data_IF_320095516530
#
_entry.id   IF_320095516530
#
_cell.length_a   1.000
_cell.length_b   1.000
_cell.length_c   1.000
_cell.angle_alpha   90.00
_cell.angle_beta   90.00
_cell.angle_gamma   90.00
#
_symmetry.space_group_name_H-M   'P 1'
#
loop_
_entity.id
_entity.type
_entity.pdbx_description
1 polymer ?
#
# COMPACT_ATOMS: atom_id res chain seq x y z
N UNK A 1 12.60 -25.08 -26.73
CA UNK A 1 11.50 -24.60 -26.12
C UNK A 1 10.91 -25.48 -25.10
N UNK A 2 11.07 -24.99 -24.08
CA UNK A 2 10.59 -25.48 -22.41
C UNK A 2 9.60 -24.92 -22.15
N UNK A 3 8.21 -25.59 -21.89
CA UNK A 3 7.09 -25.66 -21.49
C UNK A 3 7.39 -25.81 -19.77
N UNK A 4 7.13 -25.18 -19.21
CA UNK A 4 6.54 -25.41 -18.22
C UNK A 4 5.24 -24.80 -17.31
N UNK A 5 4.52 -26.35 -17.08
CA UNK A 5 3.29 -25.53 -16.31
C UNK A 5 3.50 -25.42 -14.74
N UNK A 6 3.05 -24.56 -14.62
CA UNK A 6 3.20 -23.85 -12.44
C UNK A 6 1.49 -23.91 -12.37
N UNK A 7 1.44 -24.27 -11.38
CA UNK A 7 -0.03 -23.39 -10.64
C UNK A 7 -0.29 -22.53 -9.85
N UNK A 8 -1.33 -21.62 -9.97
CA UNK A 8 -1.39 -20.59 -9.76
C UNK A 8 -1.21 -19.84 -8.83
N UNK A 9 -1.06 -20.72 -7.44
CA UNK A 9 -0.67 -20.24 -6.05
C UNK A 9 0.82 -20.20 -6.24
N UNK A 10 1.28 -21.01 -6.95
CA UNK A 10 3.15 -20.82 -6.83
C UNK A 10 3.66 -20.15 -8.09
N UNK A 11 2.63 -19.20 -9.01
CA UNK A 11 3.28 -18.42 -9.98
C UNK A 11 4.35 -17.60 -9.62
N UNK A 12 4.12 -16.76 -8.55
CA UNK A 12 5.02 -15.65 -7.67
C UNK A 12 6.25 -16.57 -7.38
N UNK A 13 6.38 -17.39 -6.94
CA UNK A 13 8.00 -17.46 -6.74
C UNK A 13 8.60 -18.31 -7.78
N UNK A 14 7.98 -18.94 -8.90
CA UNK A 14 8.55 -19.34 -9.72
C UNK A 14 8.81 -17.60 -11.23
N UNK A 15 8.06 -16.74 -11.39
CA UNK A 15 8.58 -15.67 -11.22
C UNK A 15 9.92 -15.22 -10.74
N UNK A 16 9.90 -14.84 -9.40
CA UNK A 16 11.14 -14.41 -8.57
C UNK A 16 12.24 -15.29 -9.06
N UNK A 17 12.77 -16.67 -9.13
CA UNK A 17 13.26 -17.76 -9.62
C UNK A 17 13.77 -16.96 -10.71
N UNK A 18 12.97 -17.40 -11.86
CA UNK A 18 13.60 -16.77 -13.07
C UNK A 18 14.12 -15.30 -13.07
N UNK A 19 13.35 -14.13 -12.91
CA UNK A 19 13.96 -12.87 -12.84
C UNK A 19 15.57 -13.05 -11.84
N UNK A 20 15.70 -13.70 -10.63
CA UNK A 20 17.06 -14.29 -10.15
C UNK A 20 18.15 -15.26 -11.09
N UNK A 21 17.55 -15.79 -11.82
CA UNK A 21 18.56 -16.53 -13.06
C UNK A 21 18.24 -15.60 -14.16
N UNK A 22 18.09 -14.37 -14.31
CA UNK A 22 18.49 -13.53 -15.61
C UNK A 22 17.87 -14.05 -16.97
N UNK A 23 16.77 -15.13 -17.13
CA UNK A 23 15.58 -15.52 -18.01
C UNK A 23 15.01 -14.60 -17.97
N UNK A 24 14.67 -14.47 -19.54
CA UNK A 24 13.22 -13.98 -19.99
C UNK A 24 12.57 -14.85 -20.14
N UNK A 25 11.26 -14.82 -19.51
CA UNK A 25 10.35 -15.81 -19.57
C UNK A 25 9.15 -15.41 -20.03
N UNK A 26 7.94 -15.99 -20.37
CA UNK A 26 6.53 -15.07 -20.76
C UNK A 26 5.60 -16.38 -19.93
N UNK A 27 4.68 -15.78 -19.83
CA UNK A 27 3.76 -17.03 -18.88
C UNK A 27 1.97 -17.14 -19.85
N UNK A 28 1.90 -17.99 -19.86
CA UNK A 28 0.85 -18.14 -20.86
C UNK A 28 -0.36 -18.69 -19.68
N UNK A 29 -1.84 -18.25 -20.01
CA UNK A 29 -2.53 -19.32 -19.41
C UNK A 29 -3.09 -20.15 -19.96
N UNK A 30 -3.32 -21.53 -19.50
CA UNK A 30 -3.60 -22.37 -19.80
C UNK A 30 -4.92 -23.24 -19.16
N UNK A 31 -6.04 -22.42 -19.34
CA UNK A 31 -7.27 -23.73 -17.99
C UNK A 31 -6.97 -22.70 -16.69
N UNK A 32 -5.88 -24.11 -15.82
CA UNK A 32 -5.97 -23.98 -14.55
C UNK A 32 -4.19 -23.86 -13.82
N UNK A 33 -3.54 -23.80 -15.25
CA UNK A 33 -2.10 -23.59 -14.71
C UNK A 33 -1.53 -22.76 -15.98
N UNK A 34 -0.49 -21.94 -15.12
CA UNK A 34 0.19 -21.28 -16.28
C UNK A 34 1.04 -21.98 -17.03
N UNK A 35 1.15 -21.76 -18.07
CA UNK A 35 2.75 -21.72 -18.99
C UNK A 35 3.71 -21.00 -19.23
N UNK A 36 4.79 -20.73 -18.65
CA UNK A 36 6.28 -20.13 -18.84
C UNK A 36 6.35 -20.35 -20.53
N UNK A 37 6.55 -19.56 -21.10
CA UNK A 37 7.55 -19.57 -22.41
C UNK A 37 8.00 -18.34 -22.28
N UNK A 38 9.73 -18.67 -22.96
CA UNK A 38 10.77 -17.87 -22.88
C UNK A 38 10.05 -17.02 -23.80
N UNK A 39 10.63 -15.46 -23.62
CA UNK A 39 10.07 -14.61 -24.25
C UNK A 39 10.63 -14.56 -25.61
N UNK A 40 10.01 -14.91 -26.37
CA UNK A 40 10.72 -14.48 -27.97
C UNK A 40 10.48 -12.83 -28.47
N UNK A 41 10.43 -12.42 -27.50
CA UNK A 41 10.53 -10.55 -27.83
C UNK A 41 9.20 -10.04 -27.94
N UNK A 42 8.80 -9.24 -27.71
CA UNK A 42 7.14 -8.51 -28.72
C UNK A 42 7.95 -7.97 -30.19
N UNK A 43 6.97 -8.21 -30.91
CA UNK A 43 6.81 -8.23 -32.31
C UNK A 43 6.64 -6.76 -32.30
N UNK A 44 7.15 -5.80 -32.70
CA UNK A 44 6.86 -4.60 -32.67
C UNK A 44 5.61 -3.82 -33.94
N UNK A 45 5.39 -4.99 -34.65
CA UNK A 45 3.90 -5.01 -35.23
C UNK A 45 2.71 -5.35 -34.31
N UNK A 46 2.92 -5.49 -32.98
CA UNK A 46 1.50 -5.74 -31.99
C UNK A 46 1.13 -4.32 -31.61
N UNK A 47 2.09 -2.90 -31.84
CA UNK A 47 1.84 -1.92 -30.94
C UNK A 47 1.29 -1.19 -32.23
N UNK A 48 0.34 -0.62 -32.07
CA UNK A 48 -0.10 0.81 -33.11
C UNK A 48 0.91 1.97 -32.28
N UNK A 49 1.69 2.55 -33.12
CA UNK A 49 2.50 3.77 -32.40
C UNK A 49 2.43 5.14 -33.00
N UNK A 50 2.47 5.72 -32.77
CA UNK A 50 2.24 7.10 -33.08
C UNK A 50 4.18 7.96 -32.88
N UNK A 51 4.73 7.55 -34.01
CA UNK A 51 6.07 8.28 -33.31
C UNK A 51 6.58 9.92 -33.77
N UNK A 52 5.44 10.46 -34.11
CA UNK A 52 5.49 12.30 -34.09
C UNK A 52 5.22 12.51 -32.17
N UNK A 53 4.70 11.31 -31.41
CA UNK A 53 3.74 12.08 -30.15
C UNK A 53 4.86 11.07 -29.39
N UNK A 54 5.19 9.66 -29.69
CA UNK A 54 5.79 8.70 -28.82
C UNK A 54 4.69 7.88 -27.98
N UNK A 55 3.73 7.74 -29.05
CA UNK A 55 2.12 7.26 -28.00
C UNK A 55 2.24 6.15 -28.62
N UNK A 56 1.95 4.96 -27.98
CA UNK A 56 1.31 3.49 -28.07
C UNK A 56 -0.16 3.84 -28.42
N UNK A 57 -0.78 3.66 -28.93
CA UNK A 57 -2.55 4.16 -29.61
C UNK A 57 -2.96 2.56 -29.21
N UNK A 58 -2.29 1.42 -29.54
CA UNK A 58 -3.17 -0.01 -28.99
C UNK A 58 -2.22 -0.79 -29.20
N UNK A 59 -2.18 -1.68 -28.61
CA UNK A 59 -1.78 -3.27 -28.53
C UNK A 59 -2.44 -4.17 -28.73
N UNK A 60 -2.19 -5.04 -29.71
CA UNK A 60 -3.04 -6.60 -30.42
C UNK A 60 -2.53 -7.67 -29.98
N UNK A 61 -1.38 -7.92 -29.35
CA UNK A 61 -0.83 -8.92 -28.92
C UNK A 61 -1.78 -9.29 -27.82
N UNK A 62 -1.35 -10.65 -27.52
CA UNK A 62 -1.82 -11.63 -26.27
C UNK A 62 -0.67 -12.23 -25.15
N UNK A 63 0.57 -11.40 -24.69
CA UNK A 63 1.69 -11.55 -23.86
C UNK A 63 0.93 -11.59 -22.68
N UNK A 64 2.07 -12.42 -21.88
CA UNK A 64 1.36 -12.74 -20.38
C UNK A 64 2.72 -11.70 -19.87
N UNK A 65 3.54 -12.08 -20.42
CA UNK A 65 4.15 -10.88 -20.09
C UNK A 65 4.92 -10.32 -21.38
N UNK A 66 4.59 -8.85 -20.87
CA UNK A 66 5.23 -7.68 -22.29
C UNK A 66 6.52 -6.81 -21.50
N UNK A 67 7.54 -6.78 -21.67
CA UNK A 67 8.39 -5.65 -21.96
C UNK A 67 8.52 -4.74 -22.84
N UNK A 68 7.59 -3.69 -22.51
CA UNK A 68 7.55 -2.35 -23.87
C UNK A 68 9.25 -2.04 -24.19
N UNK A 69 9.33 -1.99 -25.72
CA UNK A 69 10.53 -1.19 -25.59
C UNK A 69 10.20 0.66 -25.53
N UNK A 70 11.77 0.24 -24.99
CA UNK A 70 12.21 2.10 -25.33
C UNK A 70 11.59 2.88 -26.39
N UNK A 71 11.77 2.32 -27.61
CA UNK A 71 11.91 2.35 -29.01
C UNK A 71 10.84 1.65 -29.78
N UNK A 72 9.89 2.34 -30.38
CA UNK A 72 9.17 1.54 -31.68
C UNK A 72 9.66 2.13 -33.25
N UNK A 73 9.57 1.87 -34.16
CA UNK A 73 10.65 2.21 -34.94
C UNK A 73 11.36 3.01 -34.88
N UNK A 74 12.63 3.09 -34.16
CA UNK A 74 13.46 4.10 -33.70
C UNK A 74 13.02 5.43 -33.30
N UNK A 75 11.69 5.80 -32.90
CA UNK A 75 11.49 6.71 -31.93
C UNK A 75 10.76 6.24 -30.21
N UNK A 76 11.23 7.29 -29.72
CA UNK A 76 11.30 6.68 -28.10
C UNK A 76 9.27 6.86 -27.37
N UNK A 77 9.20 5.99 -27.02
CA UNK A 77 8.29 5.53 -26.11
C UNK A 77 7.80 6.54 -25.05
N UNK A 78 7.30 7.63 -25.06
CA UNK A 78 6.68 8.05 -24.10
C UNK A 78 5.78 8.57 -23.71
N UNK A 79 4.34 7.77 -24.33
CA UNK A 79 2.81 7.79 -24.00
C UNK A 79 2.51 6.77 -24.02
N UNK A 80 1.59 5.90 -22.55
CA UNK A 80 0.57 5.09 -23.44
C UNK A 80 -0.39 5.59 -23.56
N UNK A 81 -1.40 5.35 -24.79
CA UNK A 81 -2.03 6.08 -24.79
C UNK A 81 -3.73 5.98 -24.03
N UNK A 82 -4.49 6.56 -24.07
CA UNK A 82 -5.89 6.17 -23.48
C UNK A 82 -5.99 4.71 -23.87
N UNK A 83 -7.28 3.85 -23.57
CA UNK A 83 -7.23 1.99 -23.96
C UNK A 83 -6.20 1.23 -24.30
N UNK A 84 -5.36 1.82 -24.67
CA UNK A 84 -4.44 1.33 -25.02
C UNK A 84 -4.00 -0.43 -25.07
N UNK A 85 -3.87 -0.98 -23.87
CA UNK A 85 -4.19 -2.50 -23.09
C UNK A 85 -5.83 -2.51 -22.49
N UNK A 86 -6.34 -2.07 -22.76
CA UNK A 86 -8.16 -1.82 -21.88
C UNK A 86 -7.91 -3.57 -21.98
N UNK A 87 -8.78 -4.08 -21.06
CA UNK A 87 -9.30 -5.42 -21.40
C UNK A 87 -8.47 -6.25 -21.92
N UNK A 88 -7.21 -6.64 -21.66
CA UNK A 88 -5.84 -7.63 -21.69
C UNK A 88 -5.53 -8.73 -20.61
N UNK A 89 -7.05 -9.25 -20.73
CA UNK A 89 -6.95 -10.29 -19.25
C UNK A 89 -5.87 -11.73 -19.33
N UNK A 90 -5.11 -11.42 -20.61
CA UNK A 90 -4.19 -12.37 -20.49
C UNK A 90 -2.55 -12.05 -19.73
N UNK A 91 -2.33 -10.24 -19.56
CA UNK A 91 -1.34 -9.76 -19.41
C UNK A 91 -1.34 -9.40 -17.90
N UNK A 92 0.13 -10.49 -17.52
CA UNK A 92 0.12 -10.76 -16.10
C UNK A 92 1.32 -9.72 -15.82
N UNK A 93 2.30 -9.78 -16.17
CA UNK A 93 3.51 -9.18 -15.93
C UNK A 93 3.79 -8.37 -16.75
N UNK A 94 4.24 -6.58 -16.48
CA UNK A 94 4.39 -5.40 -17.22
C UNK A 94 5.45 -4.85 -16.71
N UNK A 95 6.46 -4.58 -18.00
CA UNK A 95 7.46 -3.65 -18.03
C UNK A 95 7.34 -2.49 -18.84
N UNK A 96 7.32 -1.56 -17.81
CA UNK A 96 7.18 -0.11 -18.96
C UNK A 96 8.71 0.27 -18.53
N UNK A 97 9.13 1.22 -20.16
CA UNK A 97 10.38 1.87 -20.51
C UNK A 97 10.83 2.61 -20.18
N UNK A 98 12.33 2.78 -19.65
CA UNK A 98 12.98 4.57 -19.37
C UNK A 98 12.27 5.34 -20.47
N UNK A 99 12.15 6.72 -20.24
CA UNK A 99 11.56 7.48 -20.99
C UNK A 99 10.32 7.68 -21.04
N UNK A 100 9.40 6.67 -20.60
CA UNK A 100 7.89 6.78 -20.32
C UNK A 100 7.45 7.93 -19.18
N UNK A 101 6.83 8.97 -19.91
CA UNK A 101 6.58 10.28 -18.98
C UNK A 101 4.79 10.28 -18.31
N UNK A 102 4.18 9.14 -19.30
CA UNK A 102 2.74 9.19 -19.15
C UNK A 102 1.83 8.11 -19.50
N UNK A 103 1.09 7.45 -18.62
CA UNK A 103 -0.25 6.62 -18.45
C UNK A 103 -1.42 7.51 -18.74
N UNK A 104 -2.00 6.97 -20.14
CA UNK A 104 -3.19 7.58 -20.15
C UNK A 104 -4.53 7.36 -19.47
N UNK A 105 -5.97 7.72 -19.71
CA UNK A 105 -6.62 7.24 -19.30
C UNK A 105 -7.57 5.97 -19.63
N UNK A 106 -7.58 5.14 -18.99
CA UNK A 106 -7.73 3.64 -18.86
C UNK A 106 -7.28 2.87 -19.46
N UNK A 107 -5.85 3.19 -19.53
CA UNK A 107 -4.70 1.91 -20.18
C UNK A 107 -4.84 0.53 -20.47
N UNK A 108 -4.80 0.59 -19.00
CA UNK A 108 -5.06 -0.96 -18.75
C UNK A 108 -6.66 -1.09 -18.10
N UNK A 109 -7.11 -0.10 -18.54
CA UNK A 109 -8.69 -1.17 -17.83
C UNK A 109 -9.37 -1.89 -17.88
N UNK A 110 -9.29 -2.93 -16.44
CA UNK A 110 -9.89 -4.10 -17.06
C UNK A 110 -8.86 -5.32 -16.70
N UNK A 111 -7.68 -4.96 -17.33
CA UNK A 111 -6.29 -6.23 -16.34
C UNK A 111 -6.05 -6.69 -15.28
N UNK A 112 -7.76 -7.37 -15.62
CA UNK A 112 -7.76 -8.07 -14.28
C UNK A 112 -6.78 -9.66 -14.17
N UNK A 113 -5.84 -9.84 -14.86
CA UNK A 113 -4.59 -10.89 -13.88
C UNK A 113 -3.03 -9.93 -14.34
N UNK A 114 -3.14 -8.77 -14.42
CA UNK A 114 -2.02 -8.14 -13.89
C UNK A 114 -1.48 -8.47 -12.47
N UNK A 115 -0.84 -8.61 -12.58
CA UNK A 115 0.21 -9.18 -11.34
C UNK A 115 1.18 -8.19 -10.61
N UNK A 116 2.14 -7.65 -11.42
CA UNK A 116 2.67 -6.80 -11.53
C UNK A 116 3.27 -5.49 -12.50
N UNK A 117 3.68 -4.35 -12.24
CA UNK A 117 3.92 -3.41 -13.14
C UNK A 117 5.30 -2.63 -12.37
N UNK A 118 6.34 -3.05 -13.87
CA UNK A 118 7.53 -2.46 -13.29
C UNK A 118 7.25 -0.55 -13.41
N UNK A 119 6.80 0.22 -12.82
CA UNK A 119 7.24 1.51 -13.37
C UNK A 119 8.22 2.06 -13.92
N UNK A 120 8.30 2.96 -14.09
CA UNK A 120 10.24 3.28 -14.71
C UNK A 120 10.18 5.04 -14.11
N UNK A 121 11.33 4.86 -13.83
CA UNK A 121 11.78 6.21 -12.77
C UNK A 121 11.40 7.53 -13.63
N UNK A 122 10.76 7.59 -14.29
CA UNK A 122 10.73 8.72 -15.31
C UNK A 122 8.70 9.15 -15.44
N UNK A 123 8.39 8.23 -15.33
CA UNK A 123 6.95 8.27 -14.92
C UNK A 123 6.30 9.80 -14.20
N UNK A 124 5.46 10.37 -14.83
CA UNK A 124 5.13 12.09 -14.13
C UNK A 124 3.82 11.36 -14.06
N UNK A 125 2.66 10.98 -14.51
CA UNK A 125 1.50 11.15 -14.64
C UNK A 125 0.83 9.64 -15.04
N UNK A 126 -0.32 9.20 -14.03
CA UNK A 126 -1.39 8.14 -14.26
C UNK A 126 -2.00 8.58 -14.78
N UNK A 127 -3.39 8.59 -16.09
CA UNK A 127 -4.56 8.81 -15.99
C UNK A 127 -5.39 8.51 -15.20
N UNK A 128 -6.71 8.64 -15.82
CA UNK A 128 -7.97 8.39 -14.90
C UNK A 128 -8.39 6.61 -15.66
N UNK A 129 -8.71 6.35 -14.68
CA UNK A 129 -9.06 4.69 -14.25
C UNK A 129 -7.60 4.18 -15.38
N UNK A 130 -6.99 4.40 -14.94
CA UNK A 130 -5.36 3.92 -15.68
C UNK A 130 -5.68 2.38 -15.54
N UNK A 131 -5.83 1.73 -14.35
CA UNK A 131 -5.41 0.82 -13.82
C UNK A 131 -6.91 -0.10 -12.58
N UNK A 132 -7.88 0.65 -13.30
CA UNK A 132 -9.19 0.17 -13.02
C UNK A 132 -9.46 -1.01 -13.21
N UNK A 133 -10.10 -1.89 -11.58
CA UNK A 133 -9.77 -3.06 -11.49
C UNK A 133 -9.11 -4.02 -12.33
N UNK A 134 -7.60 -3.64 -11.77
CA UNK A 134 -6.24 -4.41 -12.75
C UNK A 134 -5.94 -4.87 -11.30
N UNK A 135 -4.74 -5.33 -11.26
CA UNK A 135 -4.13 -5.72 -10.00
C UNK A 135 -5.05 -7.48 -9.29
N UNK A 136 -4.04 -8.16 -9.40
CA UNK A 136 -4.19 -9.57 -9.04
C UNK A 136 -3.39 -9.26 -7.91
N UNK A 137 -4.03 -9.12 -6.85
CA UNK A 137 -3.10 -8.99 -5.25
C UNK A 137 -2.28 -9.61 -5.31
N UNK A 138 -1.61 -7.92 -5.58
CA UNK A 138 0.24 -7.50 -5.45
C UNK A 138 0.44 -6.11 -4.83
N UNK A 139 1.89 -5.76 -4.77
CA UNK A 139 2.01 -4.86 -4.01
C UNK A 139 2.66 -4.02 -5.08
N UNK A 140 1.53 -2.98 -4.83
CA UNK A 140 1.67 -1.49 -5.52
C UNK A 140 3.15 -0.64 -5.13
N UNK A 141 4.44 -0.55 -6.59
CA UNK A 141 5.34 0.20 -5.82
C UNK A 141 5.55 1.33 -6.87
N UNK A 142 5.00 2.58 -6.40
CA UNK A 142 4.79 4.04 -7.41
C UNK A 142 6.05 4.47 -7.26
N UNK A 143 6.57 5.08 -8.78
CA UNK A 143 7.99 5.12 -8.88
C UNK A 143 8.26 7.00 -8.20
N UNK A 144 9.38 7.62 -8.00
CA UNK A 144 9.88 8.71 -7.17
C UNK A 144 9.67 9.83 -8.07
N UNK A 145 9.23 9.97 -9.41
CA UNK A 145 8.83 10.76 -10.28
C UNK A 145 7.82 11.09 -10.29
N UNK A 146 6.60 10.14 -9.83
CA UNK A 146 5.22 10.38 -10.08
C UNK A 146 4.94 11.89 -9.47
N UNK A 147 4.07 12.78 -10.26
CA UNK A 147 3.53 13.71 -9.88
C UNK A 147 2.01 13.50 -9.74
N UNK A 148 1.20 13.06 -10.28
CA UNK A 148 -0.15 12.96 -10.58
C UNK A 148 -0.47 11.73 -10.61
N UNK A 149 -1.40 11.52 -9.62
CA UNK A 149 -2.57 10.17 -10.27
C UNK A 149 -4.30 10.56 -10.18
N UNK A 150 -4.40 10.11 -11.41
CA UNK A 150 -5.78 10.75 -11.98
C UNK A 150 -7.37 9.88 -11.50
N UNK A 151 -8.45 10.02 -11.28
CA UNK A 151 -9.63 10.09 -11.07
C UNK A 151 -10.12 8.21 -10.92
N UNK A 152 -10.22 7.60 -9.95
CA UNK A 152 -10.66 6.13 -10.09
C UNK A 152 -9.49 5.52 -10.53
N UNK A 153 -8.03 5.63 -10.84
CA UNK A 153 -6.92 5.24 -11.58
C UNK A 153 -6.61 3.74 -10.99
N UNK A 154 -6.66 3.21 -9.85
CA UNK A 154 -6.56 1.89 -8.93
C UNK A 154 -8.06 1.37 -8.00
N UNK A 155 -9.26 1.90 -8.90
CA UNK A 155 -9.99 1.68 -7.76
C UNK A 155 -10.22 0.25 -8.49
N UNK A 156 -10.92 -0.52 -7.26
CA UNK A 156 -11.31 -1.93 -6.94
C UNK A 156 -10.12 -2.91 -7.79
N UNK A 157 -8.55 -2.43 -7.37
CA UNK A 157 -7.77 -2.88 -7.47
C UNK A 157 -6.99 -3.87 -6.25
N UNK A 158 -6.48 -5.06 -6.62
CA UNK A 158 -6.45 -5.94 -6.09
C UNK A 158 -5.15 -5.65 -5.23
N UNK A 159 -4.99 -4.61 -4.68
CA UNK A 159 -3.06 -4.23 -4.45
C UNK A 159 -3.21 -4.33 -2.63
N UNK A 160 -1.87 -5.04 -2.40
CA UNK A 160 -1.78 -5.96 -0.99
C UNK A 160 -0.84 -5.19 -0.39
N UNK A 161 -0.80 -5.08 1.24
CA UNK A 161 -0.10 -4.92 2.14
C UNK A 161 0.16 -3.17 2.36
N UNK A 162 1.10 -2.51 2.31
CA UNK A 162 1.51 -0.72 2.19
C UNK A 162 1.53 0.00 1.12
N UNK A 163 0.87 0.55 1.06
CA UNK A 163 1.05 1.70 -0.09
C UNK A 163 2.10 2.75 0.45
N UNK A 164 2.96 2.75 -0.51
CA UNK A 164 3.95 3.74 -0.22
C UNK A 164 3.74 4.97 -1.35
N UNK A 165 3.44 6.02 -1.00
CA UNK A 165 3.07 7.32 -1.87
C UNK A 165 4.77 8.27 -2.17
N UNK A 166 5.23 8.21 -3.57
CA UNK A 166 6.35 9.14 -3.50
C UNK A 166 6.35 10.37 -3.11
N UNK A 167 7.43 10.70 -2.65
CA UNK A 167 7.89 11.87 -2.87
C UNK A 167 7.85 12.78 -3.72
N UNK A 168 6.88 13.84 -3.90
CA UNK A 168 7.11 14.36 -5.87
C UNK A 168 5.65 14.63 -6.39
N UNK A 169 4.60 13.53 -5.20
CA UNK A 169 3.13 13.61 -6.11
C UNK A 169 2.54 14.68 -5.10
N UNK A 170 1.55 15.80 -6.24
CA UNK A 170 1.12 16.47 -5.90
C UNK A 170 -0.41 16.06 -5.59
N UNK A 171 -1.35 15.05 -6.75
CA UNK A 171 -2.38 14.85 -6.59
C UNK A 171 -2.87 13.92 -6.90
N UNK A 172 -4.23 13.06 -5.97
CA UNK A 172 -4.68 11.78 -5.88
C UNK A 172 -6.10 12.45 -6.16
N UNK A 173 -6.82 11.59 -7.94
CA UNK A 173 -7.93 11.85 -7.98
C UNK A 173 -9.24 11.58 -7.15
N UNK A 174 -10.06 11.39 -7.75
CA UNK A 174 -11.55 11.16 -7.16
C UNK A 174 -11.35 9.20 -7.23
N UNK A 175 -11.76 8.71 -5.54
CA UNK A 175 -11.73 7.48 -6.19
C UNK A 175 -10.48 6.09 -6.28
N UNK A 176 -9.34 7.33 -6.58
CA UNK A 176 -8.03 6.64 -7.14
C UNK A 176 -7.87 5.47 -6.74
N UNK A 177 -7.86 5.30 -5.39
CA UNK A 177 -7.47 3.66 -4.59
C UNK A 177 -9.18 3.17 -4.26
N UNK A 178 -10.37 3.56 -4.21
CA UNK A 178 -12.00 2.95 -3.64
C UNK A 178 -11.24 1.60 -3.82
N UNK A 179 -12.16 0.85 -2.83
CA UNK A 179 -11.96 -0.50 -2.82
C UNK A 179 -10.76 -1.08 -2.74
N UNK A 180 -9.99 -0.51 -2.22
CA UNK A 180 -8.43 -1.23 -2.49
C UNK A 180 -8.47 -2.41 -0.89
N UNK A 181 -9.30 -3.19 -0.66
CA UNK A 181 -9.58 -3.79 0.32
C UNK A 181 -8.54 -4.66 1.24
N UNK A 182 -7.08 -4.92 0.25
CA UNK A 182 -5.94 -5.39 0.82
C UNK A 182 -5.36 -4.53 0.98
N UNK A 183 -5.30 -3.03 0.61
CA UNK A 183 -4.50 -2.44 1.16
C UNK A 183 -4.36 -2.19 2.35
N UNK A 184 -3.36 -1.58 3.14
CA UNK A 184 -3.61 -1.36 4.72
C UNK A 184 -2.08 -0.78 5.60
N UNK A 185 -2.22 -1.07 7.01
CA UNK A 185 -1.04 -0.47 7.05
C UNK A 185 -1.04 1.01 7.14
N UNK A 186 0.00 1.50 7.35
CA UNK A 186 0.44 3.41 7.56
C UNK A 186 0.59 3.97 6.35
N UNK A 187 -0.07 4.80 6.23
CA UNK A 187 -0.63 5.65 5.14
C UNK A 187 0.66 6.84 5.23
N UNK A 188 1.68 7.62 4.57
CA UNK A 188 2.25 8.29 4.54
C UNK A 188 2.09 8.64 3.24
N UNK A 189 1.26 10.42 4.04
CA UNK A 189 1.22 11.61 3.12
C UNK A 189 2.08 12.36 2.69
N UNK A 190 2.62 12.66 1.31
CA UNK A 190 4.22 12.79 1.36
C UNK A 190 3.84 14.38 0.77
N UNK A 191 5.06 14.83 1.29
CA UNK A 191 4.85 16.50 2.23
C UNK A 191 4.77 17.56 0.73
N UNK A 192 5.07 16.78 -0.57
CA UNK A 192 4.58 17.65 -1.50
C UNK A 192 2.94 17.21 -2.42
N UNK A 193 2.40 16.77 -1.62
CA UNK A 193 0.88 16.54 -1.60
C UNK A 193 -0.37 17.56 -1.33
N UNK A 194 -0.45 18.14 -2.43
CA UNK A 194 -1.48 19.48 -2.80
C UNK A 194 -2.67 18.87 -2.40
N UNK A 195 -3.08 17.48 -2.81
CA UNK A 195 -4.74 17.42 -2.77
C UNK A 195 -5.33 15.75 -2.97
N UNK A 196 -6.16 15.84 -2.07
CA UNK A 196 -6.98 14.48 -2.60
C UNK A 196 -8.39 14.35 -2.84
N UNK A 197 -8.86 13.70 -3.69
CA UNK A 197 -10.53 13.81 -4.46
C UNK A 197 -11.08 12.82 -3.64
N UNK A 198 -12.49 13.36 -3.52
CA UNK A 198 -13.33 12.60 -2.99
C UNK A 198 -13.52 11.38 -2.70
N UNK A 199 -13.67 10.13 -1.99
CA UNK A 199 -13.64 8.91 -1.86
C UNK A 199 -12.55 8.53 -2.57
N UNK A 200 -10.83 9.16 -2.57
CA UNK A 200 -9.33 8.43 -2.49
C UNK A 200 -9.15 6.76 -1.93
N UNK A 201 -9.61 7.06 -0.58
CA UNK A 201 -9.62 5.92 0.05
C UNK A 201 -10.24 5.41 0.41
N UNK A 202 -11.59 5.63 0.18
CA UNK A 202 -12.84 4.44 0.41
C UNK A 202 -13.18 3.08 0.20
N UNK A 203 -13.85 2.75 1.73
CA UNK A 203 -13.65 1.16 1.91
C UNK A 203 -12.59 0.48 1.88
N UNK A 204 -11.27 1.25 2.11
CA UNK A 204 -10.03 0.58 2.36
C UNK A 204 -9.77 0.72 4.01
N UNK A 205 -10.89 -0.08 4.05
CA UNK A 205 -10.53 -0.33 5.70
C UNK A 205 -9.25 -1.12 6.19
N UNK A 206 -8.16 -1.04 5.99
CA UNK A 206 -7.44 -2.02 6.33
C UNK A 206 -6.17 -0.95 7.07
N UNK A 207 -6.67 0.35 6.32
CA UNK A 207 -5.79 1.81 6.58
C UNK A 207 -5.90 1.88 8.56
N UNK A 208 -4.71 2.21 9.24
CA UNK A 208 -4.51 1.80 10.40
C UNK A 208 -4.77 3.41 10.66
N UNK A 209 -3.53 3.91 10.41
CA UNK A 209 -2.81 5.37 10.37
C UNK A 209 -2.16 6.24 9.32
N UNK A 210 -2.18 7.18 9.32
CA UNK A 210 -2.22 8.10 8.47
C UNK A 210 -0.92 9.08 9.02
N UNK A 211 0.31 9.54 8.41
CA UNK A 211 1.02 10.21 9.09
C UNK A 211 1.25 11.55 7.44
N UNK A 212 0.93 12.11 7.63
CA UNK A 212 1.42 13.85 6.96
C UNK A 212 2.75 14.44 7.29
N UNK A 213 3.25 13.78 6.35
CA UNK A 213 4.89 14.68 6.27
C UNK A 213 4.83 16.51 5.79
N UNK A 214 3.71 16.78 5.11
CA UNK A 214 4.01 17.96 4.61
C UNK A 214 3.48 19.18 5.86
N UNK A 215 4.35 20.36 5.35
CA UNK A 215 3.99 21.68 6.49
C UNK A 215 2.59 22.01 6.46
N UNK A 216 1.82 21.92 5.03
CA UNK A 216 0.59 21.95 5.19
C UNK A 216 -0.28 21.08 4.78
N UNK A 217 -1.92 20.79 5.58
CA UNK A 217 -2.57 20.00 5.39
C UNK A 217 -2.68 19.81 3.63
N UNK A 218 -2.66 18.97 2.75
CA UNK A 218 -3.55 18.81 1.39
C UNK A 218 -4.92 19.20 1.61
N UNK A 219 -5.35 19.98 0.59
CA UNK A 219 -7.05 19.69 0.42
C UNK A 219 -7.40 18.45 -0.05
N UNK A 220 -8.36 17.98 1.09
CA UNK A 220 -9.33 16.51 1.05
C UNK A 220 -10.77 17.03 0.19
N UNK A 221 -11.08 16.35 -0.46
CA UNK A 221 -12.86 16.06 -1.03
C UNK A 221 -13.54 14.98 -0.32
N UNK A 222 -14.62 15.21 -0.42
CA UNK A 222 -15.38 14.29 0.47
C UNK A 222 -15.37 12.88 0.52
N UNK A 223 -15.60 12.58 2.00
CA UNK A 223 -15.69 10.97 1.97
C UNK A 223 -14.47 10.64 1.88
N UNK A 224 -13.38 10.92 1.68
CA UNK A 224 -11.69 10.56 1.54
C UNK A 224 -11.40 9.05 2.03
N UNK A 225 -11.97 8.94 3.36
CA UNK A 225 -11.44 7.83 4.37
C UNK A 225 -12.48 7.02 4.56
N UNK A 226 -14.06 7.70 3.86
CA UNK A 226 -15.08 6.92 4.38
C UNK A 226 -14.96 5.18 4.49
N UNK A 227 -15.80 4.63 5.30
CA UNK A 227 -15.43 3.22 5.29
C UNK A 227 -13.88 2.41 5.68
N UNK A 228 -13.08 3.31 6.02
CA UNK A 228 -11.35 2.69 6.77
C UNK A 228 -11.97 2.80 8.59
N UNK A 229 -12.74 1.45 8.48
CA UNK A 229 -12.84 1.18 9.34
C UNK A 229 -12.07 1.04 10.71
N UNK A 230 -10.75 0.42 10.43
CA UNK A 230 -9.49 0.10 11.33
C UNK A 230 -8.58 2.00 11.19
N UNK A 231 -8.73 2.97 10.91
CA UNK A 231 -8.31 4.10 10.97
C UNK A 231 -8.23 4.51 12.23
N UNK A 232 -7.17 4.31 13.14
CA UNK A 232 -7.33 4.98 14.40
C UNK A 232 -6.66 6.43 14.83
N UNK A 233 -5.33 6.73 14.17
CA UNK A 233 -4.61 7.99 14.12
C UNK A 233 -4.41 8.26 12.79
N UNK A 234 -4.37 9.94 13.22
CA UNK A 234 -3.54 10.88 11.98
C UNK A 234 -2.91 11.96 12.68
N UNK A 235 -1.80 11.54 12.17
CA UNK A 235 -0.71 12.28 12.88
C UNK A 235 -0.30 13.61 11.63
N UNK A 236 -0.32 14.79 11.96
CA UNK A 236 -0.08 15.73 10.93
C UNK A 236 1.70 16.08 11.44
N UNK A 237 2.20 15.08 12.02
CA UNK A 237 3.88 15.78 12.26
C UNK A 237 4.19 17.24 12.75
N UNK A 238 5.12 17.19 13.41
CA UNK A 238 5.67 18.72 14.01
C UNK A 238 4.98 19.66 14.01
N UNK A 239 4.80 19.60 12.12
CA UNK A 239 4.46 21.17 12.10
C UNK A 239 2.96 21.36 11.57
N UNK A 240 2.37 20.25 12.26
CA UNK A 240 0.88 20.64 11.90
C UNK A 240 0.14 21.87 13.20
N UNK A 241 -0.80 22.91 12.01
CA UNK A 241 -1.51 23.71 13.13
C UNK A 241 -2.28 23.56 14.10
N UNK A 242 -2.84 24.19 15.22
CA UNK A 242 -3.72 23.56 16.09
C UNK A 242 -5.19 24.31 15.29
N UNK A 243 -4.83 24.93 14.36
CA UNK A 243 -6.40 25.03 13.25
C UNK A 243 -6.73 23.43 12.29
N UNK A 244 -5.63 23.20 11.93
CA UNK A 244 -5.54 21.91 10.78
C UNK A 244 -5.68 20.75 11.59
N UNK A 245 -5.19 20.81 13.20
CA UNK A 245 -5.62 19.34 13.76
C UNK A 245 -7.18 19.61 13.96
N UNK A 246 -8.23 20.94 14.35
CA UNK A 246 -9.78 20.65 14.42
C UNK A 246 -10.28 20.67 13.47
N UNK A 247 -9.50 21.03 12.36
CA UNK A 247 -9.98 20.76 10.56
C UNK A 247 -10.34 19.06 10.73
N UNK A 248 -9.44 18.44 10.66
CA UNK A 248 -8.89 17.16 10.02
C UNK A 248 -9.67 16.29 11.54
N UNK A 249 -9.97 16.77 12.63
CA UNK A 249 -10.44 15.96 13.26
C UNK A 249 -12.30 15.81 13.21
N UNK A 250 -12.89 17.50 12.69
CA UNK A 250 -14.14 17.74 12.49
C UNK A 250 -14.23 17.22 11.21
N UNK A 251 -13.26 16.47 10.20
CA UNK A 251 -13.59 15.89 8.93
C UNK A 251 -13.56 14.07 9.84
N UNK A 252 -12.75 13.78 10.23
CA UNK A 252 -13.13 12.05 10.42
C UNK A 252 -13.90 12.05 11.56
N UNK A 253 -14.58 13.26 12.84
CA UNK A 253 -15.68 12.88 13.79
C UNK A 253 -17.01 13.10 12.31
N UNK A 254 -17.26 13.54 11.58
CA UNK A 254 -18.18 13.73 10.43
C UNK A 254 -18.54 12.61 9.68
N UNK A 255 -17.15 12.03 9.40
CA UNK A 255 -17.31 10.45 8.56
C UNK A 255 -17.51 9.16 9.91
N UNK A 256 -17.33 9.46 11.24
CA UNK A 256 -18.08 8.56 12.26
C UNK A 256 -16.71 7.61 12.45
N UNK A 257 -15.72 8.07 12.41
CA UNK A 257 -14.32 7.36 12.53
C UNK A 257 -13.93 7.19 13.68
N UNK A 258 -13.29 6.49 14.47
CA UNK A 258 -13.04 6.55 16.00
C UNK A 258 -11.70 6.86 15.81
N UNK A 259 -11.36 7.65 15.18
CA UNK A 259 -10.18 8.60 14.76
C UNK A 259 -9.41 9.69 15.61
N UNK A 260 -8.65 9.68 15.72
CA UNK A 260 -7.78 10.98 16.58
C UNK A 260 -6.56 11.41 15.45
N UNK A 261 -7.07 12.55 15.85
CA UNK A 261 -5.89 13.93 15.22
C UNK A 261 -5.19 14.53 16.12
N UNK A 262 -4.13 14.03 15.97
CA UNK A 262 -2.80 14.61 16.81
C UNK A 262 -1.51 15.10 16.23
N UNK A 263 -0.50 15.38 16.84
CA UNK A 263 0.71 16.48 16.21
C UNK A 263 2.02 15.95 16.99
N UNK A 264 2.95 15.23 16.62
CA UNK A 264 3.98 14.24 16.93
C UNK A 264 4.81 15.44 18.25
N UNK A 265 4.52 16.46 18.09
CA UNK A 265 5.52 17.66 18.98
C UNK A 265 4.91 18.85 20.00
N UNK A 266 3.43 18.62 20.58
CA UNK A 266 2.65 19.69 20.63
C UNK A 266 2.91 19.20 22.37
N UNK A 267 3.55 20.14 22.75
CA UNK A 267 3.72 20.25 24.36
C UNK A 267 2.54 20.22 25.11
N UNK A 268 1.59 20.69 24.88
CA UNK A 268 0.44 21.03 25.07
C UNK A 268 -0.67 20.33 24.72
N UNK A 269 -0.47 19.73 23.41
CA UNK A 269 -1.36 18.17 23.06
C UNK A 269 -0.92 17.35 24.06
N UNK A 270 -1.66 16.83 25.05
CA UNK A 270 -1.61 15.69 25.85
C UNK A 270 -1.91 14.24 25.09
N UNK A 271 -1.45 13.86 24.19
CA UNK A 271 -1.77 12.96 23.45
C UNK A 271 -1.91 12.52 24.78
N UNK A 272 -2.79 11.54 25.72
CA UNK A 272 -2.99 10.81 26.87
C UNK A 272 -1.63 9.68 27.10
N UNK A 273 -1.11 9.25 25.90
CA UNK A 273 -0.07 8.28 25.74
C UNK A 273 1.31 9.04 25.08
N UNK A 274 1.45 9.83 24.63
CA UNK A 274 2.99 10.42 24.88
C UNK A 274 3.86 10.66 26.13
N UNK A 275 4.26 9.81 26.11
CA UNK A 275 5.20 8.81 27.72
C UNK A 275 4.55 8.14 28.43
N UNK A 276 3.81 7.43 27.40
CA UNK A 276 2.76 6.05 28.11
C UNK A 276 3.85 4.92 27.47
N UNK A 277 4.13 5.32 26.81
CA UNK A 277 5.33 3.87 26.01
C UNK A 277 6.59 4.07 26.64
N UNK A 278 7.29 2.81 27.00
CA UNK A 278 8.86 3.02 27.44
C UNK A 278 9.33 2.07 26.28
N UNK A 279 10.26 2.59 25.63
CA UNK A 279 11.23 1.22 24.66
C UNK A 279 12.72 1.22 25.32
N UNK A 280 13.21 0.03 24.78
CA UNK A 280 14.88 -0.17 25.50
C UNK A 280 15.27 -0.79 23.58
N UNK A 281 15.72 -0.57 23.26
CA UNK A 281 16.46 -1.58 22.53
C UNK A 281 15.33 -1.95 21.55
N UNK A 282 14.70 -1.40 20.95
CA UNK A 282 13.54 -1.70 20.01
C UNK A 282 12.02 -2.02 20.45
N UNK A 283 12.23 -2.41 21.69
CA UNK A 283 11.24 -3.26 22.31
C UNK A 283 10.88 -2.60 23.01
N UNK A 284 9.28 -2.67 23.24
CA UNK A 284 8.45 -2.12 23.93
C UNK A 284 8.17 -2.98 25.41
N UNK A 285 8.98 -1.92 26.43
CA UNK A 285 9.50 -2.34 28.01
C UNK A 285 8.25 -2.13 29.21
N UNK A 286 7.23 -0.99 29.19
CA UNK A 286 6.11 -0.49 29.47
C UNK A 286 5.66 0.02 28.86
N UNK A 287 4.01 0.38 29.54
CA UNK A 287 3.32 1.34 29.17
C UNK A 287 2.48 1.47 30.56
N UNK A 288 1.91 2.64 30.39
CA UNK A 288 1.10 3.71 31.81
C UNK A 288 -0.23 4.46 31.18
N UNK A 289 -0.67 4.13 30.06
CA UNK A 289 -1.31 4.52 29.64
C UNK A 289 -2.75 3.99 29.51
N UNK A 290 -3.70 4.70 29.55
CA UNK A 290 -5.29 4.07 29.86
C UNK A 290 -6.00 3.79 28.62
N UNK A 291 -5.51 3.83 26.98
CA UNK A 291 -6.53 3.27 25.96
C UNK A 291 -6.97 1.74 26.33
N UNK A 292 -7.91 1.38 25.69
CA UNK A 292 -8.75 0.14 25.54
C UNK A 292 -7.95 -0.58 24.44
N UNK A 293 -7.36 0.15 23.48
CA UNK A 293 -7.40 -0.49 21.93
C UNK A 293 -5.27 0.05 22.21
N UNK A 294 -4.55 -0.66 21.78
CA UNK A 294 -3.37 -0.23 21.61
C UNK A 294 -2.55 -0.45 20.58
N UNK A 295 -1.90 0.16 19.79
CA UNK A 295 -1.24 0.62 18.74
C UNK A 295 0.02 0.78 19.08
N UNK A 296 1.05 -0.64 19.40
CA UNK A 296 2.40 0.33 19.95
C UNK A 296 2.91 1.08 18.48
N UNK A 297 3.58 2.51 18.45
CA UNK A 297 4.56 2.96 17.64
C UNK A 297 5.17 1.85 16.86
N UNK A 298 5.07 2.21 15.67
CA UNK A 298 6.04 0.77 14.72
C UNK A 298 7.27 1.04 14.58
N UNK A 299 7.59 2.68 15.33
CA UNK A 299 9.05 3.34 15.27
C UNK A 299 9.40 3.59 16.06
N UNK A 300 10.43 3.56 16.88
CA UNK A 300 11.22 4.61 17.62
C UNK A 300 12.44 5.34 17.48
N UNK A 301 12.52 6.64 17.45
CA UNK A 301 13.87 6.51 16.88
C UNK A 301 14.10 6.86 15.06
N UNK A 302 13.03 6.62 14.16
CA UNK A 302 12.94 5.89 13.16
C UNK A 302 13.44 4.70 12.66
N UNK A 303 13.65 3.88 14.21
CA UNK A 303 13.80 2.16 13.23
C UNK A 303 12.57 1.34 14.33
N UNK A 304 12.22 0.25 13.55
CA UNK A 304 11.36 -0.34 14.12
C UNK A 304 11.21 -0.81 14.95
N UNK A 305 9.76 -0.88 16.07
CA UNK A 305 10.01 -1.67 16.81
C UNK A 305 9.67 -3.58 16.89
N UNK A 306 10.85 -4.56 17.27
CA UNK A 306 10.84 -5.36 17.17
C UNK A 306 10.26 -6.97 17.89
N UNK A 307 9.76 -5.90 18.80
CA UNK A 307 8.82 -7.08 20.24
C UNK A 307 8.30 -6.17 21.19
N UNK A 308 7.52 -7.01 22.03
CA UNK A 308 6.84 -6.62 23.32
C UNK A 308 7.89 -7.22 24.38
N UNK A 309 8.28 -6.48 25.63
CA UNK A 309 8.94 -6.72 26.54
C UNK A 309 8.06 -7.92 27.35
N UNK A 310 8.78 -8.17 28.23
CA UNK A 310 7.82 -9.30 29.82
C UNK A 310 7.32 -8.41 30.68
N UNK A 311 5.85 -8.41 30.91
CA UNK A 311 4.67 -8.22 31.75
C UNK A 311 4.50 -6.78 31.25
N UNK A 312 4.24 -6.16 29.99
CA UNK A 312 4.26 -4.84 29.54
C UNK A 312 2.82 -4.87 30.04
N UNK A 313 1.74 -5.46 29.70
CA UNK A 313 0.37 -5.38 29.81
C UNK A 313 -0.39 -6.29 30.70
N UNK A 314 0.63 -6.82 31.95
CA UNK A 314 0.18 -7.83 32.76
C UNK A 314 -1.07 -7.10 33.65
N UNK A 315 -1.97 -7.84 33.84
CA UNK A 315 -2.87 -6.95 34.78
C UNK A 315 -3.53 -6.22 34.57
N UNK A 316 -3.20 -5.50 33.49
CA UNK A 316 -4.36 -4.53 32.40
C UNK A 316 -5.50 -4.59 32.61
N UNK A 317 -6.26 -4.03 33.31
CA UNK A 317 -7.77 -4.13 33.10
C UNK A 317 -8.64 -3.31 32.13
N UNK A 318 -7.68 -2.59 31.27
CA UNK A 318 -7.89 -1.52 31.01
C UNK A 318 -7.86 -1.57 29.14
N UNK A 319 -6.79 -2.85 28.50
CA UNK A 319 -6.70 -3.19 27.54
C UNK A 319 -7.40 -3.94 27.05
N UNK A 320 -8.20 -3.92 25.92
CA UNK A 320 -9.41 -4.70 25.39
C UNK A 320 -8.70 -5.49 23.91
N UNK A 321 -8.12 -4.56 23.00
CA UNK A 321 -7.22 -5.15 21.70
C UNK A 321 -6.19 -5.06 21.78
N UNK A 322 -5.12 -5.36 21.00
CA UNK A 322 -3.81 -4.95 20.80
C UNK A 322 -3.25 -5.89 19.17
N UNK A 323 -2.56 -5.16 18.69
CA UNK A 323 -1.97 -5.07 17.14
C UNK A 323 -0.81 -4.34 16.86
N UNK A 324 -0.27 -5.40 16.20
CA UNK A 324 1.14 -5.23 15.48
C UNK A 324 1.01 -4.78 13.95
N UNK A 325 0.14 -3.79 13.83
CA UNK A 325 -0.15 -3.66 11.96
C UNK A 325 1.05 -3.89 11.37
N UNK A 326 1.24 -4.68 10.73
CA UNK A 326 2.17 -5.25 9.48
C UNK A 326 3.81 -4.27 9.78
N UNK A 327 4.44 -5.25 10.78
CA UNK A 327 6.04 -4.84 11.24
C UNK A 327 6.63 -5.74 11.20
N UNK A 328 7.10 -6.01 9.73
CA UNK A 328 7.67 -7.39 9.18
C UNK A 328 8.82 -7.91 10.71
N UNK A 329 9.41 -6.19 11.31
CA UNK A 329 10.19 -6.62 12.19
C UNK A 329 10.24 -6.73 13.53
N UNK A 330 8.42 -6.90 13.84
CA UNK A 330 7.84 -7.24 14.81
C UNK A 330 7.67 -8.95 15.29
N UNK A 331 8.75 -9.34 16.08
CA UNK A 331 9.36 -10.54 15.89
C UNK A 331 8.66 -11.44 17.39
N UNK A 332 8.56 -10.51 18.58
CA UNK A 332 8.98 -11.36 19.69
C UNK A 332 7.62 -10.39 20.41
N UNK A 333 6.99 -11.58 21.39
CA UNK A 333 5.85 -11.24 22.59
C UNK A 333 6.71 -11.82 23.57
N UNK A 334 7.16 -10.95 24.98
CA UNK A 334 7.28 -11.46 25.77
C UNK A 334 6.95 -12.39 27.04
N UNK A 335 7.59 -13.01 27.54
CA UNK A 335 6.74 -13.38 29.04
C UNK A 335 6.07 -12.69 29.60
N UNK A 336 4.12 -13.58 29.85
CA UNK A 336 3.90 -12.91 30.88
C UNK A 336 3.55 -11.45 29.98
N UNK A 337 3.31 -10.89 29.32
CA UNK A 337 2.90 -9.67 28.25
C UNK A 337 1.60 -9.34 28.41
N UNK A 338 1.09 -9.86 28.42
CA UNK A 338 -0.77 -9.87 28.60
C UNK A 338 -1.23 -10.57 29.71
N UNK A 339 -0.22 -11.30 30.76
CA UNK A 339 -0.85 -12.25 31.77
C UNK A 339 -1.89 -11.86 32.21
N UNK A 340 -3.66 -12.27 32.68
CA UNK A 340 -4.29 -11.58 33.39
C UNK A 340 -4.77 -10.03 33.07
N UNK A 341 -4.59 -9.99 31.93
CA UNK A 341 -5.66 -8.72 31.16
C UNK A 341 -6.77 -8.92 30.94
N UNK A 342 -7.14 -7.80 30.51
CA UNK A 342 -8.72 -7.52 30.04
C UNK A 342 -8.81 -8.09 28.65
N UNK A 343 -7.66 -8.54 27.67
CA UNK A 343 -7.41 -8.22 25.99
C UNK A 343 -8.58 -9.00 25.50
N UNK A 344 -9.33 -8.68 24.51
CA UNK A 344 -10.23 -9.41 24.06
C UNK A 344 -10.33 -10.18 22.50
N UNK A 345 -9.11 -9.30 22.15
CA UNK A 345 -8.56 -9.60 20.35
C UNK A 345 -7.39 -9.38 20.12
N UNK A 346 -6.65 -9.91 19.98
CA UNK A 346 -5.28 -9.55 19.54
C UNK A 346 -4.86 -10.06 18.13
N UNK A 347 -4.48 -8.92 17.16
CA UNK A 347 -4.07 -9.30 16.02
C UNK A 347 -2.42 -9.53 15.85
N UNK A 348 -1.81 -10.48 15.51
CA UNK A 348 -0.40 -11.12 15.65
C UNK A 348 -0.40 -11.52 14.10
N UNK A 349 1.03 -11.09 13.25
CA UNK A 349 0.81 -10.76 11.50
C UNK A 349 2.43 -12.27 11.90
N UNK A 350 2.43 -12.57 10.62
CA UNK A 350 2.67 -13.49 9.84
C UNK A 350 4.30 -13.19 10.52
N UNK A 351 4.86 -12.08 10.94
CA UNK A 351 6.37 -11.99 11.51
C UNK A 351 6.77 -12.32 13.12
N UNK A 352 5.51 -12.69 13.81
CA UNK A 352 5.60 -13.21 14.53
C UNK A 352 6.31 -14.80 15.24
N UNK A 353 7.42 -14.85 15.23
CA UNK A 353 8.33 -15.90 15.61
C UNK A 353 8.13 -16.74 17.02
N UNK A 354 7.91 -15.99 17.71
CA UNK A 354 8.37 -15.61 19.48
C UNK A 354 7.46 -15.48 20.29
N UNK A 355 6.37 -16.71 21.03
CA UNK A 355 5.22 -16.01 22.03
C UNK A 355 6.45 -16.06 23.49
N UNK A 356 6.88 -15.43 24.56
CA UNK A 356 7.13 -15.52 25.75
C UNK A 356 6.29 -16.54 26.56
N UNK A 357 6.61 -17.35 27.69
CA UNK A 357 5.75 -17.80 28.68
C UNK A 357 4.55 -17.45 29.54
N UNK A 358 3.49 -17.86 29.30
CA UNK A 358 2.76 -17.17 29.67
C UNK A 358 2.27 -16.23 29.45
N UNK A 359 2.69 -15.78 27.67
CA UNK A 359 2.57 -14.79 27.43
C UNK A 359 0.74 -13.78 27.35
N UNK A 360 -0.06 -14.95 27.02
CA UNK A 360 -1.76 -14.51 27.47
C UNK A 360 -2.30 -15.67 28.72
N UNK A 361 -1.44 -16.19 29.56
CA UNK A 361 -2.07 -16.58 30.33
C UNK A 361 -3.17 -15.97 31.35
N UNK A 362 -4.41 -16.20 31.60
CA UNK A 362 -5.54 -15.70 32.22
C UNK A 362 -6.06 -14.45 32.03
N UNK A 363 -6.14 -14.31 30.04
CA UNK A 363 -6.79 -13.56 29.26
C UNK A 363 -8.18 -13.87 29.18
N UNK A 364 -9.02 -14.45 29.97
CA UNK A 364 -10.05 -15.01 30.34
C UNK A 364 -11.54 -14.29 28.90
N UNK A 365 -11.00 -13.25 28.55
CA UNK A 365 -11.98 -12.84 27.45
C UNK A 365 -11.44 -12.61 26.30
N UNK A 366 -9.91 -13.34 26.07
CA UNK A 366 -9.52 -13.51 24.43
C UNK A 366 -10.20 -14.33 23.60
N UNK A 367 -10.88 -13.95 21.98
CA UNK A 367 -11.65 -14.68 21.30
C UNK A 367 -10.80 -14.96 20.21
#
# INVERSE_FOLDING_TARGET
DATAYVPDDQLDAYIAAFENAGSEVSVQPSGKNAVIVENNGYVESEFDFDASTGTITSYNGYATYLAIPETIGGAPVKVIGPEAFAQHTYLALLELPEGLETIGDRAFYNCETLARVHFPSTLKSIGDSAFYNAYKSSILELPEGLEHIGAYAFYFAGIKGFLTLPEGLKTIGESAFESCSNMGGNLYLPSTLESIGSRAFKGDYNIQYIVLESLTAPTLGEDVFAGCDYLYDIDLNAHGTRQEMRQWQAYVDALGLPCRVWRAQDPTAQSPEKGAYRYENRVLTEYTGTKTRIHPHLTVSKEAVVGLGDGVFKGSQTIEYFSVAHNDEFTTIGAEAFMNSSLRNVDLFDSVTTIGARAFAGCTQLE
#
